data_IF_114470257035
#
_entry.id   IF_114470257035
#
_cell.length_a   1.000
_cell.length_b   1.000
_cell.length_c   1.000
_cell.angle_alpha   90.00
_cell.angle_beta   90.00
_cell.angle_gamma   90.00
#
_symmetry.space_group_name_H-M   'P 1'
#
loop_
_entity.id
_entity.type
_entity.pdbx_description
1 polymer ?
#
# COMPACT_ATOMS: atom_id res chain seq x y z
N UNK A 1 0.30 -25.57 8.40
CA UNK A 1 2.00 -25.38 8.05
C UNK A 1 1.92 -23.83 8.81
N UNK A 2 2.79 -23.80 9.54
CA UNK A 2 3.46 -22.57 9.85
C UNK A 2 4.53 -22.06 8.74
N UNK A 3 4.12 -20.60 7.98
CA UNK A 3 4.88 -20.17 7.14
C UNK A 3 6.07 -19.46 7.81
N UNK A 4 7.22 -19.99 8.12
CA UNK A 4 8.28 -20.09 9.10
C UNK A 4 8.94 -18.71 8.59
N UNK A 5 8.84 -17.66 7.85
CA UNK A 5 9.66 -16.92 7.24
C UNK A 5 8.15 -15.76 7.50
N UNK A 6 7.28 -15.87 7.70
CA UNK A 6 5.90 -15.01 8.13
C UNK A 6 5.73 -14.93 9.44
N UNK A 7 6.30 -15.85 10.21
CA UNK A 7 5.96 -15.55 11.52
C UNK A 7 7.32 -14.77 12.02
N UNK A 8 8.42 -14.87 11.41
CA UNK A 8 9.84 -14.23 11.87
C UNK A 8 9.75 -13.08 11.13
N UNK A 9 9.07 -12.77 9.83
CA UNK A 9 8.32 -11.29 9.90
C UNK A 9 7.83 -10.50 10.70
N UNK A 10 6.69 -11.17 11.12
CA UNK A 10 5.94 -10.74 11.97
C UNK A 10 6.16 -10.21 13.92
N UNK A 11 7.27 -10.76 14.15
CA UNK A 11 8.07 -10.91 15.31
C UNK A 11 8.52 -9.34 14.94
N UNK A 12 8.80 -8.80 13.92
CA UNK A 12 9.41 -7.23 13.26
C UNK A 12 8.57 -6.44 13.57
N UNK A 13 7.50 -6.76 13.52
CA UNK A 13 6.21 -5.59 13.87
C UNK A 13 6.02 -5.38 14.98
N UNK A 14 6.48 -5.81 16.13
CA UNK A 14 5.93 -5.52 17.38
C UNK A 14 4.89 -5.29 17.80
N UNK A 15 4.48 -4.21 18.41
CA UNK A 15 3.06 -3.51 19.01
C UNK A 15 1.76 -3.52 17.76
N UNK A 16 2.45 -3.70 16.41
CA UNK A 16 1.61 -3.61 15.04
C UNK A 16 1.17 -5.21 14.62
N UNK A 17 1.43 -5.78 15.57
CA UNK A 17 1.74 -7.48 15.36
C UNK A 17 0.16 -8.01 14.48
N UNK A 18 -1.38 -7.51 15.39
CA UNK A 18 -2.54 -7.86 15.66
C UNK A 18 -3.01 -7.34 14.27
N UNK A 19 -2.75 -5.85 13.83
CA UNK A 19 -3.25 -5.39 12.69
C UNK A 19 -2.36 -5.45 11.90
N UNK A 20 -1.61 -5.79 11.45
CA UNK A 20 -0.82 -6.76 10.64
C UNK A 20 -1.57 -8.08 10.21
N UNK A 21 -1.60 -8.59 10.71
CA UNK A 21 -2.33 -9.95 10.70
C UNK A 21 -3.79 -9.97 10.38
N UNK A 22 -4.02 -9.22 10.61
CA UNK A 22 -5.98 -8.63 10.37
C UNK A 22 -5.70 -8.13 8.83
N UNK A 23 -4.52 -7.32 8.71
CA UNK A 23 -4.61 -6.96 7.01
C UNK A 23 -4.19 -8.18 6.26
N UNK A 24 -3.48 -8.92 6.82
CA UNK A 24 -2.52 -10.28 5.59
C UNK A 24 -4.10 -11.28 5.72
N UNK A 25 -5.00 -11.54 6.57
CA UNK A 25 -6.23 -12.56 6.37
C UNK A 25 -7.25 -11.72 5.79
N UNK A 26 -7.37 -10.80 5.51
CA UNK A 26 -8.34 -9.91 4.78
C UNK A 26 -7.85 -9.88 3.16
N UNK A 27 -6.43 -10.11 2.85
CA UNK A 27 -5.97 -10.04 2.01
C UNK A 27 -5.61 -11.47 1.08
N UNK A 28 -5.64 -12.58 2.66
CA UNK A 28 -5.25 -13.93 2.40
C UNK A 28 -6.76 -14.62 2.01
N UNK A 29 -7.26 -14.21 2.69
CA UNK A 29 -9.20 -14.64 2.05
C UNK A 29 -9.80 -13.75 0.71
N UNK A 30 -8.74 -13.40 0.35
CA UNK A 30 -9.47 -12.67 -1.14
C UNK A 30 -8.20 -13.14 -2.37
N UNK A 31 -8.61 -13.00 -3.45
CA UNK A 31 -7.97 -13.33 -4.53
C UNK A 31 -6.56 -12.99 -4.48
N UNK A 32 -6.04 -12.83 -3.16
CA UNK A 32 -4.52 -12.60 -3.29
C UNK A 32 -3.88 -13.91 -2.57
N UNK A 33 -2.54 -13.72 -3.51
CA UNK A 33 -1.37 -14.46 -2.81
C UNK A 33 -0.02 -13.88 -2.71
N UNK A 34 -0.03 -14.10 -1.16
CA UNK A 34 1.61 -13.99 -0.33
C UNK A 34 2.50 -14.24 -1.01
N UNK A 35 3.75 -13.53 -0.79
CA UNK A 35 4.83 -13.64 -1.36
C UNK A 35 6.25 -13.24 -0.45
N UNK A 36 7.04 -13.72 -0.03
CA UNK A 36 8.17 -13.07 0.98
C UNK A 36 9.01 -13.49 0.15
N UNK A 37 9.70 -12.68 0.60
CA UNK A 37 11.46 -12.23 0.30
C UNK A 37 12.28 -11.98 1.58
N UNK A 38 13.34 -12.25 1.57
CA UNK A 38 14.15 -11.68 2.66
C UNK A 38 15.09 -10.84 1.55
N UNK A 39 15.64 -9.68 2.26
CA UNK A 39 16.08 -8.46 1.98
C UNK A 39 17.06 -7.65 2.98
N UNK A 40 17.82 -7.75 2.29
CA UNK A 40 19.29 -6.54 3.03
C UNK A 40 18.82 -6.12 4.31
N UNK A 41 17.37 -5.08 4.38
CA UNK A 41 16.57 -4.95 5.34
C UNK A 41 15.54 -5.18 6.34
N UNK A 42 15.79 -6.42 6.16
CA UNK A 42 14.28 -7.48 6.95
C UNK A 42 13.72 -8.37 5.75
N UNK A 43 12.65 -8.08 5.70
CA UNK A 43 11.67 -8.42 4.88
C UNK A 43 10.62 -8.02 3.74
N UNK A 44 10.35 -8.35 3.02
CA UNK A 44 9.50 -7.77 1.73
C UNK A 44 8.05 -8.83 1.90
N UNK A 45 7.12 -8.33 2.11
CA UNK A 45 5.93 -9.23 1.93
C UNK A 45 4.86 -8.47 1.50
N UNK A 46 4.72 -9.06 0.17
CA UNK A 46 3.56 -8.94 -0.78
C UNK A 46 2.82 -9.58 -0.99
N UNK A 47 1.71 -8.94 -1.53
CA UNK A 47 0.05 -9.47 -1.54
C UNK A 47 0.12 -9.26 -3.37
N UNK A 48 -0.10 -10.30 -3.98
CA UNK A 48 -0.23 -10.04 -5.50
C UNK A 48 -1.78 -10.85 -6.10
N UNK A 49 -2.25 -9.79 -6.49
CA UNK A 49 -3.77 -11.30 -7.31
C UNK A 49 -3.21 -12.19 -7.83
N UNK A 50 -4.45 -13.37 -7.76
CA UNK A 50 -3.67 -14.28 -8.16
C UNK A 50 -3.23 -14.69 -9.80
N UNK A 51 -4.94 -14.10 -10.50
CA UNK A 51 -5.09 -14.05 -11.97
C UNK A 51 -3.72 -13.34 -12.46
N UNK A 52 -4.21 -11.57 -12.20
CA UNK A 52 -2.95 -10.82 -13.12
C UNK A 52 -1.83 -10.81 -12.40
N UNK A 53 -1.24 -11.63 -11.33
CA UNK A 53 0.19 -11.69 -10.64
C UNK A 53 0.41 -9.89 -10.62
N UNK A 54 -0.58 -9.37 -10.41
CA UNK A 54 -0.51 -7.84 -9.76
C UNK A 54 -0.31 -7.36 -8.77
N UNK A 55 1.08 -6.75 -8.25
CA UNK A 55 1.24 -6.56 -7.00
C UNK A 55 -0.03 -5.44 -6.41
N UNK A 56 -0.82 -5.65 -5.35
CA UNK A 56 -1.72 -4.95 -5.02
C UNK A 56 -1.02 -4.41 -3.62
N UNK A 57 -0.37 -4.80 -2.73
CA UNK A 57 0.23 -3.92 -1.64
C UNK A 57 1.28 -5.04 -0.71
N UNK A 58 2.55 -4.16 -0.26
CA UNK A 58 3.63 -4.48 -0.30
C UNK A 58 3.77 -3.92 1.70
N UNK A 59 3.93 -4.92 2.57
CA UNK A 59 4.93 -4.14 3.60
C UNK A 59 6.01 -3.85 3.79
N UNK A 60 6.17 -3.31 4.37
CA UNK A 60 7.56 -2.36 4.53
C UNK A 60 8.18 -1.69 6.14
N UNK A 61 9.01 -2.97 6.26
CA UNK A 61 9.47 -2.66 7.38
C UNK A 61 10.39 -1.24 7.79
N UNK A 62 10.31 -0.39 8.31
CA UNK A 62 11.16 0.86 8.62
C UNK A 62 11.60 0.66 10.34
N UNK A 63 12.74 1.44 10.84
CA UNK A 63 12.81 1.86 11.65
C UNK A 63 12.04 2.55 12.89
N UNK A 64 11.21 3.38 12.04
CA UNK A 64 9.82 3.90 12.88
C UNK A 64 8.54 3.39 13.00
N UNK A 65 8.54 2.11 12.44
CA UNK A 65 7.42 1.05 12.43
C UNK A 65 7.37 0.65 11.31
N UNK A 66 6.16 -0.27 11.05
CA UNK A 66 5.85 -0.82 9.87
C UNK A 66 4.98 0.07 8.97
N UNK A 67 4.62 0.27 7.30
CA UNK A 67 4.17 0.44 6.99
C UNK A 67 3.36 -0.03 5.78
N UNK A 68 2.65 -0.08 4.87
CA UNK A 68 1.74 -0.90 3.76
C UNK A 68 1.80 0.18 2.56
N UNK A 69 2.71 -0.12 1.64
CA UNK A 69 2.25 0.30 0.24
C UNK A 69 1.31 -0.35 -0.52
N UNK A 70 0.50 0.44 -0.75
CA UNK A 70 -1.08 -0.01 -1.63
C UNK A 70 -0.48 0.31 -3.12
N UNK A 71 -0.59 -0.51 -4.21
CA UNK A 71 -0.78 -0.02 -4.98
C UNK A 71 -2.17 -0.01 -6.16
N UNK A 72 -2.83 0.90 -5.90
CA UNK A 72 -4.17 1.04 -6.67
C UNK A 72 -4.53 0.32 -8.11
N UNK A 73 -5.01 0.03 -8.72
CA UNK A 73 -5.14 0.09 -10.42
C UNK A 73 -6.73 0.57 -10.41
N UNK A 74 -7.72 0.66 -10.00
CA UNK A 74 -9.42 1.77 -9.67
C UNK A 74 -9.47 2.59 -9.22
N UNK A 75 -8.56 3.20 -8.43
CA UNK A 75 -8.35 4.50 -7.73
C UNK A 75 -9.98 4.96 -8.69
N UNK A 76 -9.76 5.28 -9.91
CA UNK A 76 -10.45 6.50 -10.40
C UNK A 76 -11.51 6.13 -9.97
N UNK A 77 -12.78 5.30 -9.71
CA UNK A 77 -13.58 4.68 -9.67
C UNK A 77 -14.34 4.54 -8.04
N UNK A 78 -13.56 5.00 -7.13
CA UNK A 78 -13.65 5.26 -5.68
C UNK A 78 -12.75 6.45 -5.38
N UNK A 79 -12.49 7.47 -6.17
CA UNK A 79 -12.07 8.60 -5.66
C UNK A 79 -12.68 9.89 -4.66
N UNK A 80 -13.94 9.10 -4.37
CA UNK A 80 -14.67 9.57 -3.06
C UNK A 80 -14.70 8.96 -1.95
N UNK A 81 -14.01 7.62 -1.86
CA UNK A 81 -12.93 7.23 -0.61
C UNK A 81 -11.90 8.36 -0.07
N UNK A 82 -11.20 8.90 -0.73
CA UNK A 82 -10.06 9.64 -0.86
C UNK A 82 -10.46 10.62 0.46
N UNK A 83 -11.52 11.20 0.27
CA UNK A 83 -12.20 12.11 1.23
C UNK A 83 -12.47 11.60 2.20
N UNK A 84 -12.93 10.57 2.76
CA UNK A 84 -13.14 10.14 3.66
C UNK A 84 -11.61 9.59 5.18
N UNK A 85 -10.81 9.76 4.45
CA UNK A 85 -9.51 9.39 5.15
C UNK A 85 -8.94 10.28 6.21
N UNK A 86 -8.51 10.10 7.01
CA UNK A 86 -7.96 11.19 8.17
C UNK A 86 -7.18 12.37 7.62
N UNK A 87 -7.02 13.30 8.29
CA UNK A 87 -6.09 14.07 8.17
C UNK A 87 -4.65 14.26 7.61
N UNK A 88 -4.40 13.48 9.20
CA UNK A 88 -3.33 12.66 8.72
C UNK A 88 -2.62 12.11 7.94
N UNK A 89 -3.53 10.87 7.32
CA UNK A 89 -3.57 10.41 6.11
C UNK A 89 -3.15 11.25 4.75
N UNK A 90 -4.27 12.17 4.88
CA UNK A 90 -4.38 12.80 3.27
C UNK A 90 -3.01 13.96 3.64
N UNK A 91 -2.85 14.29 4.45
CA UNK A 91 -1.25 15.21 4.66
C UNK A 91 0.09 14.14 3.95
N UNK A 92 0.02 12.90 4.40
CA UNK A 92 0.93 12.05 4.22
C UNK A 92 0.80 11.92 3.03
N UNK A 93 -0.41 11.67 2.03
CA UNK A 93 -0.75 11.59 0.49
C UNK A 93 -0.15 13.07 -0.20
N UNK A 94 -0.70 14.40 0.28
CA UNK A 94 -0.64 15.37 -0.01
C UNK A 94 0.98 15.69 -0.38
N UNK A 95 2.35 15.49 1.04
CA UNK A 95 3.41 15.25 1.17
C UNK A 95 4.47 14.46 -0.04
N UNK A 96 3.84 13.61 -0.37
CA UNK A 96 4.26 12.13 -1.07
C UNK A 96 4.90 12.97 -2.44
N UNK A 97 5.85 12.01 -3.15
CA UNK A 97 6.73 12.47 -4.00
C UNK A 97 5.41 13.19 -5.29
N UNK A 98 5.54 13.96 -6.21
CA UNK A 98 5.38 14.08 -7.33
C UNK A 98 5.61 12.78 -8.32
N UNK A 99 5.04 12.45 -9.50
CA UNK A 99 5.45 11.70 -10.04
C UNK A 99 6.05 12.77 -11.36
N UNK A 100 7.63 11.95 -11.41
CA UNK A 100 8.24 12.69 -12.51
C UNK A 100 7.60 12.61 -13.99
N UNK A 101 7.13 11.32 -14.18
CA UNK A 101 6.35 10.44 -15.26
C UNK A 101 5.38 11.61 -15.85
N UNK A 102 4.28 12.29 -15.36
CA UNK A 102 3.60 12.78 -15.65
C UNK A 102 3.80 13.97 -15.66
N UNK A 103 4.65 14.35 -15.28
CA UNK A 103 5.38 16.38 -15.50
C UNK A 103 5.98 15.91 -16.54
N UNK A 104 7.06 15.29 -16.65
CA UNK A 104 8.08 14.50 -17.95
C UNK A 104 7.54 13.68 -18.28
N UNK A 105 7.68 13.18 -19.49
CA UNK A 105 7.24 11.83 -20.18
C UNK A 105 8.70 10.92 -19.94
N UNK A 106 9.58 11.58 -20.13
CA UNK A 106 11.25 10.81 -20.46
C UNK A 106 11.73 11.01 -18.55
N UNK A 107 11.17 11.11 -17.81
CA UNK A 107 11.80 11.12 -16.52
C UNK A 107 11.24 10.06 -15.64
N UNK A 108 12.22 9.57 -14.95
CA UNK A 108 12.41 8.33 -14.12
C UNK A 108 12.90 6.84 -14.42
N UNK A 109 13.06 6.00 -14.08
CA UNK A 109 13.49 4.60 -14.24
C UNK A 109 12.94 3.99 -15.76
N UNK A 110 13.61 3.51 -16.67
CA UNK A 110 12.73 3.15 -17.93
C UNK A 110 11.36 2.04 -17.49
N UNK A 111 11.27 1.34 -16.78
CA UNK A 111 10.75 0.26 -15.96
C UNK A 111 9.28 0.90 -15.47
N UNK A 112 9.86 2.11 -14.98
CA UNK A 112 7.95 2.73 -14.30
C UNK A 112 6.92 2.74 -15.09
N UNK A 113 5.58 2.31 -14.50
CA UNK A 113 4.56 2.21 -14.66
C UNK A 113 3.67 3.68 -14.61
N UNK A 114 3.99 4.71 -14.60
CA UNK A 114 3.64 5.87 -14.46
C UNK A 114 2.70 5.73 -12.66
N UNK A 115 2.83 7.58 -12.49
CA UNK A 115 2.26 7.51 -11.27
C UNK A 115 0.22 7.49 -10.70
N UNK A 116 0.04 8.51 -9.98
CA UNK A 116 -1.71 8.32 -9.44
C UNK A 116 -1.69 9.89 -10.05
N UNK A 117 -3.04 10.09 -10.94
CA UNK A 117 -3.56 11.33 -11.02
C UNK A 117 -4.85 11.00 -10.42
N UNK A 118 -4.99 12.11 -9.43
CA UNK A 118 -6.46 11.86 -8.60
C UNK A 118 -6.91 13.63 -7.80
N UNK A 119 -8.19 13.44 -7.70
CA UNK A 119 -8.76 14.62 -6.72
C UNK A 119 -9.02 13.84 -5.20
N UNK A 120 -8.83 14.87 -4.09
CA UNK A 120 -8.77 14.93 -2.87
C UNK A 120 -9.17 16.10 -2.71
N UNK A 121 -10.13 16.71 -1.51
CA UNK A 121 -10.25 18.10 -1.04
C UNK A 121 -10.49 18.93 -2.00
N UNK A 122 -10.80 18.67 -3.22
CA UNK A 122 -11.41 19.31 -4.32
C UNK A 122 -9.71 19.76 -4.79
N UNK A 123 -8.46 19.01 -4.79
CA UNK A 123 -7.45 19.65 -5.08
C UNK A 123 -6.84 18.26 -6.06
N UNK A 124 -6.28 18.61 -7.15
CA UNK A 124 -5.52 18.04 -7.89
C UNK A 124 -4.19 17.09 -7.54
N UNK A 125 -3.66 15.69 -7.63
CA UNK A 125 -2.38 15.37 -6.93
C UNK A 125 -2.22 14.26 -8.38
N UNK A 126 -0.66 14.74 -8.11
CA UNK A 126 -0.15 13.82 -9.36
C UNK A 126 1.02 13.32 -8.76
N UNK A 127 0.76 11.71 -7.84
CA UNK A 127 1.43 11.31 -6.77
C UNK A 127 2.43 10.08 -7.57
N UNK A 128 3.95 9.74 -7.09
CA UNK A 128 4.58 8.61 -7.50
C UNK A 128 4.18 7.62 -6.88
N UNK A 129 3.66 6.45 -7.99
CA UNK A 129 3.56 4.77 -7.50
C UNK A 129 3.83 4.21 -6.24
N UNK A 130 4.93 4.80 -5.94
CA UNK A 130 5.13 4.38 -5.60
C UNK A 130 5.26 5.26 -3.51
N UNK A 131 5.06 6.08 -3.77
CA UNK A 131 5.33 6.85 -2.69
C UNK A 131 3.72 7.66 -1.93
N UNK A 132 2.84 7.50 -3.13
CA UNK A 132 1.44 8.32 -3.20
C UNK A 132 0.53 7.50 -1.84
N UNK A 133 0.61 6.36 -1.57
CA UNK A 133 -0.13 5.33 -0.67
C UNK A 133 0.81 4.49 0.02
N UNK A 134 1.05 5.32 1.16
CA UNK A 134 2.13 4.32 2.44
C UNK A 134 1.66 4.73 3.62
N UNK A 135 0.41 4.61 3.90
CA UNK A 135 0.42 4.66 5.18
C UNK A 135 0.58 3.96 6.32
N UNK A 136 1.55 4.38 7.69
CA UNK A 136 1.64 3.91 8.84
C UNK A 136 0.77 3.04 9.69
N UNK A 137 1.10 1.80 9.91
CA UNK A 137 0.02 0.91 10.78
C UNK A 137 -0.27 1.27 11.42
N UNK A 138 -1.19 1.78 12.18
CA UNK A 138 -1.80 2.46 13.56
C UNK A 138 -3.11 1.64 13.59
N UNK A 139 -3.61 1.92 15.04
CA UNK A 139 -5.62 1.69 15.05
C UNK A 139 -6.19 2.71 14.85
N UNK A 140 -5.66 3.57 14.33
CA UNK A 140 -6.58 5.32 13.44
C UNK A 140 -6.47 4.70 11.88
N UNK A 141 -5.19 4.14 11.67
CA UNK A 141 -5.23 4.08 9.93
C UNK A 141 -5.78 3.30 9.15
N UNK A 142 -5.50 1.87 10.24
CA UNK A 142 -5.94 0.31 9.62
C UNK A 142 -7.30 -0.19 8.95
N UNK A 143 -8.26 0.93 9.92
CA UNK A 143 -9.54 0.90 9.50
C UNK A 143 -9.73 1.00 7.99
N UNK A 144 -9.12 2.33 7.54
CA UNK A 144 -9.01 2.90 6.57
C UNK A 144 -7.88 2.19 5.51
N UNK A 145 -6.93 1.76 5.65
CA UNK A 145 -6.15 0.43 4.84
C UNK A 145 -7.12 -0.42 4.41
N UNK A 146 -7.77 -0.92 5.19
CA UNK A 146 -8.53 -2.35 4.97
C UNK A 146 -9.70 -1.84 4.17
N UNK A 147 -10.19 -0.66 3.83
CA UNK A 147 -11.21 -0.09 3.10
C UNK A 147 -10.59 0.30 1.71
N UNK A 148 -9.54 0.66 1.61
CA UNK A 148 -8.96 0.83 0.37
C UNK A 148 -8.59 -0.39 -0.14
N UNK A 149 -8.02 -1.72 0.54
CA UNK A 149 -8.07 -3.05 -0.04
C UNK A 149 -8.81 -3.48 -0.61
N UNK A 150 -10.20 -3.66 0.09
CA UNK A 150 -11.52 -3.56 -0.32
C UNK A 150 -12.31 -3.26 -1.40
N UNK A 151 -11.83 -1.64 -1.73
CA UNK A 151 -12.31 -1.19 -2.51
C UNK A 151 -11.49 -1.58 -4.21
N UNK A 152 -10.79 -1.90 -3.57
CA UNK A 152 -9.48 -2.92 -4.75
C UNK A 152 -10.09 -4.40 -5.03
N UNK A 153 -10.40 -5.05 -3.89
CA UNK A 153 -10.60 -6.48 -4.17
C UNK A 153 -12.21 -6.85 -4.82
N UNK A 154 -13.23 -5.67 -4.22
CA UNK A 154 -14.28 -5.91 -5.07
C UNK A 154 -14.71 -5.47 -6.53
N UNK A 155 -13.50 -4.94 -7.25
CA UNK A 155 -13.68 -4.85 -8.66
C UNK A 155 -13.39 -6.30 -9.31
#
# INVERSE_FOLDING_TARGET
MTDKNYDEFLETTGASRNLVEDINNLLLDSNCKREIKTAKSGFTVSYLFRDTKKTLATFVCRKTGIKIRIFPQHLNEYMGFLETLPAKMKKEIAKASVCKRLVNPNDCNPKCVMGYDFIMDKERYQKCRYMAFMPSITEESTPYIKRFLQNELLQ
#
